data_IF_969773004236
#
_entry.id   IF_969773004236
#
_cell.length_a   1.000
_cell.length_b   1.000
_cell.length_c   1.000
_cell.angle_alpha   90.00
_cell.angle_beta   90.00
_cell.angle_gamma   90.00
#
_symmetry.space_group_name_H-M   'P 1'
#
loop_
_entity.id
_entity.type
_entity.pdbx_description
1 polymer ?
#
# COMPACT_ATOMS: atom_id res chain seq x y z
N UNK A 1 -10.91 -30.93 57.50
CA UNK A 1 -11.77 -29.49 56.84
C UNK A 1 -11.25 -29.86 55.22
N UNK A 2 -11.09 -30.47 54.13
CA UNK A 2 -10.92 -29.76 52.60
C UNK A 2 -10.73 -28.34 52.37
N UNK A 3 -10.10 -28.02 51.94
CA UNK A 3 -9.69 -26.41 50.89
C UNK A 3 -10.39 -26.81 50.00
N UNK A 4 -11.58 -26.49 49.45
CA UNK A 4 -12.08 -26.09 48.10
C UNK A 4 -11.28 -24.74 46.99
N UNK A 5 -10.39 -25.24 46.39
CA UNK A 5 -9.60 -24.35 45.21
C UNK A 5 -10.90 -23.91 44.66
N UNK A 6 -11.26 -22.62 44.16
CA UNK A 6 -12.07 -21.77 43.65
C UNK A 6 -11.47 -22.09 42.50
N UNK A 7 -12.43 -23.22 41.35
CA UNK A 7 -11.66 -22.93 39.51
C UNK A 7 -12.46 -21.71 39.36
N UNK A 8 -11.34 -20.66 39.24
CA UNK A 8 -11.11 -19.72 38.41
C UNK A 8 -11.01 -20.14 36.99
N UNK A 9 -12.14 -19.91 36.18
CA UNK A 9 -11.85 -20.12 35.17
C UNK A 9 -10.41 -19.74 34.27
N UNK A 10 -9.38 -20.43 33.59
CA UNK A 10 -8.46 -19.91 33.17
C UNK A 10 -9.01 -18.81 31.90
N UNK A 11 -8.53 -17.34 32.18
CA UNK A 11 -8.65 -16.81 30.52
C UNK A 11 -8.34 -17.21 29.48
N UNK A 12 -9.23 -18.00 28.88
CA UNK A 12 -9.18 -18.33 27.54
C UNK A 12 -8.52 -16.93 27.10
N UNK A 13 -6.99 -17.33 26.63
CA UNK A 13 -5.81 -16.54 25.70
C UNK A 13 -6.32 -17.00 24.51
N UNK A 14 -7.26 -16.20 24.14
CA UNK A 14 -7.56 -16.48 22.78
C UNK A 14 -6.37 -15.77 21.50
N UNK A 15 -5.62 -17.03 21.30
CA UNK A 15 -4.38 -16.40 20.72
C UNK A 15 -4.87 -17.08 19.19
N UNK A 16 -4.08 -16.91 18.32
CA UNK A 16 -4.78 -16.82 16.96
C UNK A 16 -4.72 -18.36 16.68
N UNK A 17 -5.36 -18.85 15.83
CA UNK A 17 -4.90 -20.04 15.80
C UNK A 17 -4.28 -20.72 14.79
N UNK A 18 -3.60 -21.76 15.16
CA UNK A 18 -2.72 -22.56 14.60
C UNK A 18 -2.59 -22.23 13.17
N UNK A 19 -3.77 -22.47 12.24
CA UNK A 19 -4.30 -22.50 10.84
C UNK A 19 -4.03 -21.26 10.50
N UNK A 20 -4.53 -20.05 11.07
CA UNK A 20 -4.10 -18.30 11.01
C UNK A 20 -2.83 -18.37 10.70
N UNK A 21 -1.77 -18.47 12.37
CA UNK A 21 -0.31 -18.20 11.77
C UNK A 21 -0.14 -19.21 11.10
N UNK A 22 0.16 -20.47 10.79
CA UNK A 22 0.78 -21.04 9.31
C UNK A 22 0.22 -20.03 7.95
N UNK A 23 -0.92 -20.02 7.74
CA UNK A 23 -0.92 -19.47 6.50
C UNK A 23 -0.90 -17.73 6.33
N UNK A 24 -0.51 -16.80 7.79
CA UNK A 24 0.10 -15.63 7.92
C UNK A 24 1.16 -15.54 7.31
N UNK A 25 2.64 -16.32 7.87
CA UNK A 25 3.44 -16.86 7.84
C UNK A 25 4.23 -17.44 6.24
N UNK A 26 3.15 -18.53 5.68
CA UNK A 26 3.19 -18.69 4.39
C UNK A 26 2.97 -17.50 3.47
N UNK A 27 1.70 -16.84 3.81
CA UNK A 27 1.67 -15.59 2.68
C UNK A 27 3.41 -14.20 3.18
N UNK A 28 3.37 -14.53 4.58
CA UNK A 28 4.73 -13.30 4.76
C UNK A 28 6.24 -14.11 3.90
N UNK A 29 5.98 -15.44 3.90
CA UNK A 29 7.42 -15.72 2.97
C UNK A 29 7.22 -16.08 1.53
N UNK A 30 5.87 -15.78 0.89
CA UNK A 30 5.85 -15.76 -0.39
C UNK A 30 6.04 -14.57 -0.94
N UNK A 31 5.35 -13.23 -0.27
CA UNK A 31 5.78 -11.97 -0.44
C UNK A 31 6.94 -11.39 -0.44
N UNK A 32 8.25 -12.11 0.28
CA UNK A 32 9.42 -11.57 0.51
C UNK A 32 10.09 -12.81 -0.66
N UNK A 33 9.96 -13.42 -1.29
CA UNK A 33 9.79 -14.24 -2.24
C UNK A 33 9.87 -13.76 -3.44
N UNK A 34 8.58 -13.39 -3.62
CA UNK A 34 8.55 -12.31 -4.73
C UNK A 34 8.97 -11.10 -4.79
N UNK A 35 8.87 -10.22 -4.19
CA UNK A 35 9.72 -9.37 -4.18
C UNK A 35 11.63 -9.47 -4.63
N UNK A 36 12.14 -10.82 -4.35
CA UNK A 36 13.42 -11.34 -3.96
C UNK A 36 13.37 -11.27 -5.92
N UNK A 37 12.44 -12.01 -6.45
CA UNK A 37 12.26 -12.68 -7.91
C UNK A 37 11.57 -11.59 -8.55
N UNK A 38 10.82 -10.50 -8.48
CA UNK A 38 10.18 -9.69 -9.12
C UNK A 38 11.50 -8.59 -9.49
N UNK A 39 11.92 -8.28 -8.66
CA UNK A 39 13.37 -7.04 -8.51
C UNK A 39 14.34 -7.07 -8.09
N UNK A 40 14.84 -8.34 -7.79
CA UNK A 40 16.73 -8.75 -7.93
C UNK A 40 16.79 -9.87 -9.13
N UNK A 41 18.15 -9.15 -9.47
CA UNK A 41 18.94 -10.25 -10.29
C UNK A 41 19.14 -11.43 -9.15
N UNK A 42 19.49 -13.00 -9.34
CA UNK A 42 19.93 -13.71 -8.63
C UNK A 42 21.58 -13.78 -8.62
N UNK A 43 21.96 -13.14 -9.61
CA UNK A 43 23.57 -13.66 -10.05
C UNK A 43 24.23 -11.86 -9.47
N UNK A 44 23.58 -11.02 -10.28
CA UNK A 44 24.30 -9.50 -9.54
C UNK A 44 23.68 -9.19 -8.76
N UNK A 45 22.44 -9.64 -8.01
CA UNK A 45 21.91 -8.63 -7.34
C UNK A 45 21.42 -7.40 -7.54
N UNK A 46 21.61 -7.50 -8.79
CA UNK A 46 20.88 -5.59 -9.34
C UNK A 46 19.43 -5.38 -9.06
N UNK A 47 19.07 -4.43 -8.97
CA UNK A 47 17.93 -4.11 -9.19
C UNK A 47 17.26 -4.25 -10.61
N UNK A 48 16.25 -4.66 -10.65
CA UNK A 48 15.04 -4.84 -12.29
C UNK A 48 14.08 -4.82 -12.31
N UNK A 49 13.34 -4.54 -13.24
CA UNK A 49 11.32 -5.03 -13.57
C UNK A 49 11.54 -6.09 -13.66
N UNK A 50 10.41 -6.58 -13.47
CA UNK A 50 10.25 -8.02 -13.71
C UNK A 50 9.40 -8.25 -15.37
N UNK A 51 10.32 -9.30 -15.36
CA UNK A 51 9.31 -9.52 -17.29
C UNK A 51 7.77 -10.06 -16.97
N UNK A 52 7.26 -9.82 -18.68
CA UNK A 52 6.38 -10.59 -18.48
C UNK A 52 5.88 -12.36 -18.03
N UNK A 53 7.00 -12.89 -18.45
CA UNK A 53 7.20 -14.25 -18.04
C UNK A 53 6.99 -14.46 -16.30
N UNK A 54 7.73 -13.75 -16.05
CA UNK A 54 8.22 -13.83 -14.49
C UNK A 54 6.87 -13.49 -13.73
N UNK A 55 6.53 -11.96 -13.75
CA UNK A 55 5.14 -11.84 -13.25
C UNK A 55 4.13 -12.29 -13.74
N UNK A 56 3.68 -13.38 -14.58
CA UNK A 56 2.86 -14.73 -14.88
C UNK A 56 2.94 -15.50 -14.14
N UNK A 57 4.27 -15.99 -14.28
CA UNK A 57 4.47 -17.15 -13.32
C UNK A 57 4.45 -16.71 -11.55
N UNK A 58 4.54 -15.53 -10.89
CA UNK A 58 4.24 -14.89 -9.58
C UNK A 58 2.78 -14.45 -9.43
N UNK A 59 1.97 -14.42 -10.56
CA UNK A 59 0.89 -14.23 -10.27
C UNK A 59 0.07 -15.42 -9.98
N UNK A 60 0.46 -16.27 -10.68
CA UNK A 60 0.10 -18.07 -11.11
C UNK A 60 0.21 -18.48 -9.52
N UNK A 61 2.09 -18.38 -8.86
CA UNK A 61 2.00 -18.40 -7.29
C UNK A 61 0.76 -17.98 -6.00
N UNK A 62 0.42 -16.47 -6.83
CA UNK A 62 -0.10 -15.82 -5.83
C UNK A 62 -1.85 -16.25 -5.66
N UNK A 63 -2.69 -16.97 -7.14
CA UNK A 63 -3.63 -17.64 -7.29
C UNK A 63 -3.47 -18.81 -6.65
N UNK A 64 -2.12 -19.75 -7.10
CA UNK A 64 -2.26 -20.91 -5.31
C UNK A 64 -2.25 -20.92 -4.34
N UNK A 65 -1.50 -20.07 -4.29
CA UNK A 65 -2.06 -19.44 -2.61
C UNK A 65 -3.05 -19.52 -2.44
N UNK A 66 -3.95 -18.29 -3.01
CA UNK A 66 -5.68 -17.92 -2.60
C UNK A 66 -6.31 -18.95 -2.30
N UNK A 67 -5.94 -20.13 -3.49
CA UNK A 67 -6.58 -21.00 -2.72
C UNK A 67 -6.62 -22.10 -1.74
N UNK A 68 -5.43 -21.74 -0.99
CA UNK A 68 -4.57 -23.30 0.23
C UNK A 68 -5.49 -22.09 1.19
N UNK A 69 -5.59 -20.59 1.45
CA UNK A 69 -6.36 -20.19 2.51
C UNK A 69 -7.98 -21.01 3.13
N UNK A 70 -8.09 -20.91 3.75
CA UNK A 70 -8.84 -22.12 4.66
C UNK A 70 -10.17 -21.32 4.53
N UNK A 71 -11.38 -21.72 4.19
CA UNK A 71 -12.38 -21.16 3.56
C UNK A 71 -13.36 -20.81 4.94
N UNK A 72 -13.01 -20.54 6.27
CA UNK A 72 -13.31 -19.64 7.28
C UNK A 72 -12.56 -18.72 7.46
N UNK A 73 -11.59 -18.35 7.00
CA UNK A 73 -10.47 -17.41 6.54
C UNK A 73 -11.36 -16.57 5.45
N UNK A 74 -11.97 -17.21 4.35
CA UNK A 74 -12.22 -16.66 2.96
C UNK A 74 -13.50 -15.72 3.02
N UNK A 75 -13.03 -14.61 2.43
CA UNK A 75 -13.73 -12.98 2.10
C UNK A 75 -15.19 -13.24 2.25
N UNK A 76 -15.64 -14.92 1.34
CA UNK A 76 -17.26 -15.44 1.12
C UNK A 76 -17.90 -15.63 2.43
N UNK A 77 -16.79 -16.13 3.46
CA UNK A 77 -17.24 -16.66 5.36
C UNK A 77 -17.49 -15.64 6.07
N UNK A 78 -17.04 -14.44 5.74
CA UNK A 78 -16.55 -13.31 6.42
C UNK A 78 -18.04 -12.59 7.25
N UNK A 79 -18.82 -13.13 6.98
CA UNK A 79 -20.41 -12.90 7.89
C UNK A 79 -20.63 -13.53 8.63
N UNK A 80 -19.91 -14.78 8.68
CA UNK A 80 -20.30 -15.97 9.90
C UNK A 80 -18.85 -15.80 10.29
N UNK A 81 -17.87 -15.92 10.59
CA UNK A 81 -16.79 -15.53 11.02
C UNK A 81 -16.83 -14.44 12.65
N UNK A 82 -16.54 -15.04 13.37
CA UNK A 82 -16.89 -14.06 14.52
C UNK A 82 -15.86 -12.79 14.66
N UNK A 83 -16.46 -11.76 14.97
CA UNK A 83 -16.28 -10.47 14.97
C UNK A 83 -14.57 -10.32 15.46
N UNK A 84 -14.19 -10.72 16.72
CA UNK A 84 -12.70 -11.13 16.75
C UNK A 84 -11.94 -11.56 16.06
N UNK A 85 -12.44 -12.03 14.94
CA UNK A 85 -11.72 -12.72 14.00
C UNK A 85 -11.42 -11.93 12.60
N UNK A 86 -13.02 -11.02 12.35
CA UNK A 86 -13.03 -10.27 11.43
C UNK A 86 -11.83 -9.70 10.54
N UNK A 87 -10.65 -8.94 11.48
CA UNK A 87 -10.14 -7.70 11.24
C UNK A 87 -9.07 -8.90 10.82
N UNK A 88 -8.58 -9.62 11.76
CA UNK A 88 -7.18 -10.50 11.16
C UNK A 88 -7.64 -11.31 9.92
N UNK A 89 -8.78 -11.76 9.38
CA UNK A 89 -9.02 -12.16 8.04
C UNK A 89 -9.12 -11.24 6.66
N UNK A 90 -9.23 -9.68 7.38
CA UNK A 90 -8.95 -8.81 6.36
C UNK A 90 -7.65 -8.31 6.44
N UNK A 91 -6.61 -8.27 7.08
CA UNK A 91 -5.30 -7.47 7.42
C UNK A 91 -4.67 -8.57 6.04
N UNK A 92 -5.39 -10.02 6.73
CA UNK A 92 -4.54 -11.10 5.63
C UNK A 92 -4.47 -10.94 4.06
N UNK A 93 -6.03 -10.42 3.74
CA UNK A 93 -6.11 -10.19 2.69
C UNK A 93 -6.06 -9.00 1.45
N UNK A 94 -5.75 -8.01 2.62
CA UNK A 94 -5.37 -6.73 2.18
C UNK A 94 -3.51 -7.35 2.39
N UNK A 95 -3.04 -7.90 2.77
CA UNK A 95 -1.57 -7.70 2.51
C UNK A 95 -1.36 -8.84 1.50
N UNK A 96 -2.21 -9.92 0.94
CA UNK A 96 -2.42 -10.90 0.06
C UNK A 96 -2.67 -9.82 -1.06
N UNK A 97 -3.49 -8.94 -1.14
CA UNK A 97 -3.65 -7.92 -2.43
C UNK A 97 -2.43 -7.25 -2.80
N UNK A 98 -2.14 -6.73 -1.54
CA UNK A 98 -0.68 -6.04 -1.56
C UNK A 98 0.40 -6.49 -2.35
N UNK A 99 0.76 -8.09 -1.87
CA UNK A 99 1.77 -8.44 -2.47
C UNK A 99 1.59 -9.12 -4.30
N UNK A 100 0.11 -8.82 -4.66
CA UNK A 100 -0.25 -9.03 -5.85
C UNK A 100 0.32 -7.86 -6.72
N UNK A 101 -0.50 -6.61 -6.21
CA UNK A 101 0.48 -4.97 -6.41
C UNK A 101 1.81 -4.83 -6.73
N UNK A 102 2.53 -5.85 -5.72
CA UNK A 102 3.74 -5.52 -6.21
C UNK A 102 4.24 -6.33 -7.18
N UNK A 103 3.69 -7.30 -7.70
CA UNK A 103 4.42 -8.34 -8.82
C UNK A 103 4.00 -7.45 -10.15
N UNK A 104 2.74 -6.41 -10.27
CA UNK A 104 2.13 -5.99 -11.18
C UNK A 104 2.08 -4.16 -11.16
N UNK A 105 2.50 -4.04 -10.71
CA UNK A 105 2.84 -2.52 -10.56
C UNK A 105 3.29 -2.17 -12.16
N UNK A 106 4.24 -2.69 -12.08
CA UNK A 106 5.35 -2.15 -12.72
C UNK A 106 4.69 -2.40 -14.97
N UNK A 107 3.73 -2.96 -14.75
CA UNK A 107 2.75 -3.12 -16.11
C UNK A 107 1.71 -2.21 -15.74
N UNK A 108 1.54 -1.58 -14.81
CA UNK A 108 0.49 -0.21 -14.43
C UNK A 108 1.28 0.68 -15.00
N UNK A 109 2.56 0.93 -14.56
CA UNK A 109 3.34 1.98 -15.30
C UNK A 109 3.28 1.83 -17.04
N UNK A 110 3.94 0.80 -17.40
CA UNK A 110 3.87 0.51 -18.63
C UNK A 110 2.51 1.10 -19.63
N UNK A 111 1.66 1.03 -18.87
CA UNK A 111 0.16 1.10 -19.26
C UNK A 111 -0.12 2.63 -19.79
N UNK A 112 -0.14 3.46 -18.47
CA UNK A 112 0.14 4.85 -18.07
C UNK A 112 1.13 5.15 -19.40
N UNK A 113 2.37 4.96 -19.41
CA UNK A 113 3.57 4.84 -20.55
C UNK A 113 3.05 5.23 -21.99
N UNK A 114 2.03 4.04 -22.34
CA UNK A 114 1.68 3.59 -23.75
C UNK A 114 0.29 4.41 -23.59
N UNK A 115 0.18 5.09 -22.62
CA UNK A 115 -1.29 6.07 -23.07
C UNK A 115 -0.51 7.32 -23.41
N UNK A 116 0.75 8.06 -22.28
CA UNK A 116 0.78 8.73 -22.50
C UNK A 116 1.24 8.87 -24.19
N UNK A 117 2.05 7.79 -24.89
CA UNK A 117 2.76 7.56 -26.51
C UNK A 117 1.64 8.16 -26.96
N UNK A 118 0.62 7.20 -26.83
CA UNK A 118 -0.96 7.43 -27.63
C UNK A 118 -0.93 9.11 -27.98
N UNK A 119 -1.28 9.59 -26.59
CA UNK A 119 -1.35 11.29 -26.97
C UNK A 119 -0.36 12.00 -27.80
N UNK A 120 0.75 11.79 -27.62
CA UNK A 120 1.82 12.25 -27.98
C UNK A 120 1.93 11.77 -29.69
N UNK A 121 0.81 11.36 -30.10
CA UNK A 121 0.41 10.91 -31.43
C UNK A 121 1.89 9.49 -31.77
N UNK A 122 2.08 9.10 -31.10
CA UNK A 122 3.09 8.13 -30.94
C UNK A 122 2.62 6.71 -31.22
N UNK A 123 2.35 6.29 -32.64
CA UNK A 123 1.35 4.81 -32.45
C UNK A 123 2.49 3.43 -32.45
N UNK A 124 1.61 2.90 -31.16
CA UNK A 124 2.19 1.81 -30.25
C UNK A 124 0.72 0.67 -31.20
N UNK A 125 1.40 -0.32 -31.78
CA UNK A 125 0.39 -1.46 -32.10
C UNK A 125 0.04 -2.45 -31.70
N UNK A 126 -1.16 -2.83 -31.93
CA UNK A 126 -1.49 -3.71 -30.98
C UNK A 126 -0.59 -4.91 -31.06
N UNK A 127 -0.12 -5.64 -29.76
CA UNK A 127 0.18 -6.96 -30.11
C UNK A 127 0.30 -8.08 -28.95
N UNK A 128 -0.15 -8.71 -28.87
CA UNK A 128 -0.07 -9.99 -28.08
C UNK A 128 1.15 -9.64 -26.61
N UNK A 129 1.74 -9.13 -26.56
CA UNK A 129 2.47 -8.62 -25.53
C UNK A 129 2.01 -7.39 -24.57
N UNK A 130 1.54 -6.11 -25.43
CA UNK A 130 0.59 -5.23 -24.71
C UNK A 130 -0.68 -6.19 -24.42
N UNK A 131 -1.27 -6.75 -24.74
CA UNK A 131 -2.71 -7.59 -24.61
C UNK A 131 -2.01 -7.69 -22.74
N UNK A 132 -1.43 -8.97 -22.43
CA UNK A 132 -0.74 -9.75 -21.32
C UNK A 132 -0.41 -8.39 -20.33
N UNK A 133 0.46 -7.28 -20.43
CA UNK A 133 0.52 -6.07 -20.07
C UNK A 133 -0.31 -5.67 -19.57
N UNK A 134 -1.09 -5.05 -20.19
CA UNK A 134 -2.58 -4.36 -20.04
C UNK A 134 -3.37 -5.15 -19.20
N UNK A 135 -3.54 -6.79 -19.33
CA UNK A 135 -4.04 -7.73 -18.52
C UNK A 135 -3.33 -7.40 -16.97
N UNK A 136 -2.22 -7.67 -16.74
CA UNK A 136 -1.52 -7.52 -15.49
C UNK A 136 -1.78 -6.34 -14.90
N UNK A 137 -1.78 -5.01 -15.61
CA UNK A 137 -1.70 -3.38 -14.86
C UNK A 137 -3.34 -3.76 -14.46
N UNK A 138 -4.21 -4.42 -15.32
CA UNK A 138 -5.54 -4.54 -14.42
C UNK A 138 -5.78 -5.31 -13.42
N UNK A 139 -5.25 -6.55 -13.73
CA UNK A 139 -5.00 -7.23 -12.40
C UNK A 139 -3.97 -6.29 -10.85
N UNK A 140 -3.33 -5.77 -11.08
CA UNK A 140 -3.02 -4.59 -10.42
C UNK A 140 -3.50 -3.72 -9.33
N UNK A 141 -4.72 -2.73 -10.69
CA UNK A 141 -5.78 -1.94 -9.77
C UNK A 141 -6.99 -2.64 -9.57
N UNK A 142 -7.02 -3.64 -9.67
CA UNK A 142 -8.08 -4.69 -9.09
C UNK A 142 -7.56 -5.44 -7.48
N UNK A 143 -6.01 -5.59 -7.27
CA UNK A 143 -5.60 -6.01 -6.45
C UNK A 143 -5.99 -4.91 -5.40
N UNK A 144 -5.75 -3.61 -6.01
CA UNK A 144 -5.69 -2.28 -4.92
C UNK A 144 -6.61 -2.04 -4.56
N UNK A 145 -7.88 -2.45 -5.45
CA UNK A 145 -9.47 -1.59 -5.27
C UNK A 145 -9.86 -2.88 -4.05
N UNK A 146 -9.56 -4.10 -4.28
CA UNK A 146 -9.77 -5.33 -3.20
C UNK A 146 -9.43 -5.25 -2.16
N UNK A 147 -8.07 -4.71 -2.00
CA UNK A 147 -7.31 -4.09 -0.37
C UNK A 147 -8.46 -2.92 0.32
N UNK A 148 -8.66 -1.89 -0.97
CA UNK A 148 -9.62 -0.86 -0.34
C UNK A 148 -11.12 -1.18 0.15
N UNK A 149 -11.41 -2.08 0.04
CA UNK A 149 -12.80 -3.04 0.14
C UNK A 149 -12.60 -3.53 1.52
N UNK A 150 -11.13 -4.24 1.55
CA UNK A 150 -10.92 -4.87 2.78
C UNK A 150 -10.62 -4.22 4.25
N UNK A 151 -10.46 -3.17 3.81
CA UNK A 151 -10.01 -1.91 4.88
C UNK A 151 -11.56 -1.12 5.02
N UNK A 152 -12.41 -0.83 4.31
CA UNK A 152 -13.33 -0.44 3.96
C UNK A 152 -14.22 -1.43 5.28
N UNK A 153 -14.47 -2.55 4.95
CA UNK A 153 -14.91 -2.90 5.45
C UNK A 153 -14.56 -3.62 7.06
N UNK A 154 -13.60 -3.48 6.93
CA UNK A 154 -12.51 -3.21 8.62
C UNK A 154 -12.79 -2.37 9.32
N UNK A 155 -13.37 -0.80 9.13
CA UNK A 155 -13.44 0.23 9.71
C UNK A 155 -13.68 -0.03 10.95
N UNK A 156 -14.75 -0.72 10.62
CA UNK A 156 -15.85 -1.06 12.61
C UNK A 156 -14.70 -1.70 13.34
N UNK A 157 -14.05 -2.64 12.78
CA UNK A 157 -12.93 -3.38 13.92
C UNK A 157 -12.12 -2.40 14.09
N UNK A 158 -11.76 -1.43 13.90
CA UNK A 158 -11.18 -1.27 14.32
C UNK A 158 -9.08 -1.21 13.63
N UNK A 159 -9.70 -1.74 12.06
CA UNK A 159 -8.47 -1.66 11.58
C UNK A 159 -7.73 -0.57 11.10
N UNK A 160 -8.55 0.60 11.03
CA UNK A 160 -7.63 1.89 10.22
C UNK A 160 -7.23 2.52 11.81
N UNK A 161 -6.18 3.15 11.61
CA UNK A 161 -5.28 3.30 12.50
C UNK A 161 -5.03 2.59 13.81
N UNK A 162 -5.09 1.53 13.95
CA UNK A 162 -4.74 0.38 14.59
C UNK A 162 -3.15 0.13 15.07
N UNK A 163 -2.29 0.56 13.68
CA UNK A 163 -1.01 -0.03 13.09
C UNK A 163 -0.76 1.43 11.66
N UNK A 164 0.44 2.10 12.07
CA UNK A 164 0.99 3.54 11.25
C UNK A 164 0.96 2.44 9.74
N UNK A 165 0.84 1.03 9.61
CA UNK A 165 1.01 0.37 8.98
C UNK A 165 0.14 -0.01 8.15
N UNK A 166 -1.31 0.58 8.54
CA UNK A 166 -2.83 0.02 7.96
C UNK A 166 -2.73 1.39 6.67
N UNK A 167 -2.43 2.79 7.31
CA UNK A 167 -2.21 4.03 6.37
C UNK A 167 -1.32 3.50 5.43
N UNK A 168 -0.17 2.82 5.62
CA UNK A 168 0.36 2.50 4.20
C UNK A 168 0.00 1.51 3.10
N UNK A 169 -0.79 0.74 3.53
CA UNK A 169 -1.99 -0.03 2.71
C UNK A 169 -2.70 0.67 1.88
N UNK A 170 -2.98 1.62 3.18
CA UNK A 170 -4.39 2.93 2.22
C UNK A 170 -3.77 3.61 1.34
N UNK A 171 -2.68 4.49 1.42
CA UNK A 171 -2.43 4.84 0.71
C UNK A 171 -1.44 4.51 -0.77
N UNK A 172 -1.09 3.18 -0.18
CA UNK A 172 -0.43 2.86 -1.64
C UNK A 172 -1.52 2.24 -2.49
N UNK A 173 -2.54 1.68 -1.96
CA UNK A 173 -3.51 1.32 -2.90
C UNK A 173 -4.30 2.64 -3.57
N UNK A 174 -4.19 3.65 -2.75
CA UNK A 174 -5.14 4.49 -3.42
C UNK A 174 -4.03 5.16 -4.44
N UNK A 175 -3.08 5.23 -4.41
CA UNK A 175 -2.31 5.61 -5.19
C UNK A 175 -1.78 4.30 -6.79
N UNK A 176 -2.36 3.41 -6.41
CA UNK A 176 -2.27 2.61 -7.57
C UNK A 176 -3.78 2.83 -8.69
N UNK A 177 -4.71 2.91 -7.42
CA UNK A 177 -6.21 2.96 -8.17
C UNK A 177 -6.31 4.32 -9.29
N UNK A 178 -5.44 5.31 -8.51
CA UNK A 178 -5.33 6.93 -9.17
C UNK A 178 -4.45 6.70 -10.52
N UNK A 179 -3.39 5.76 -10.37
CA UNK A 179 -2.49 5.93 -11.65
C UNK A 179 -2.63 4.88 -13.20
N UNK A 180 -4.13 4.25 -12.73
CA UNK A 180 -4.57 3.40 -13.50
C UNK A 180 -5.84 4.60 -14.15
N UNK A 181 -6.14 6.13 -13.68
CA UNK A 181 -6.58 6.90 -13.93
C UNK A 181 -5.29 8.34 -15.53
N UNK A 182 -4.05 7.98 -14.98
CA UNK A 182 -3.63 8.71 -15.43
C UNK A 182 -3.18 8.84 -16.83
N UNK A 183 -3.17 10.20 -17.70
CA UNK A 183 -2.99 9.90 -19.12
C UNK A 183 -3.66 9.35 -19.84
N UNK A 184 -5.05 8.63 -19.58
CA UNK A 184 -6.24 8.46 -20.13
C UNK A 184 -6.57 8.86 -21.20
N UNK A 185 -7.02 8.44 -23.01
CA UNK A 185 -7.19 9.39 -23.88
C UNK A 185 -8.65 10.41 -23.58
N UNK A 186 -8.18 11.44 -24.14
CA UNK A 186 -9.50 12.44 -24.36
C UNK A 186 -10.90 11.92 -25.01
N UNK A 187 -12.05 11.93 -23.66
CA UNK A 187 -13.42 11.47 -24.20
C UNK A 187 -13.48 9.80 -24.06
N UNK A 188 -12.52 9.09 -23.12
CA UNK A 188 -12.53 7.81 -23.12
C UNK A 188 -13.89 8.51 -21.44
N UNK A 189 -14.83 7.40 -21.78
CA UNK A 189 -16.07 7.40 -20.54
C UNK A 189 -15.77 6.43 -19.16
N UNK A 190 -15.82 6.71 -18.08
CA UNK A 190 -15.66 5.91 -17.69
C UNK A 190 -16.84 4.89 -17.37
N UNK A 191 -15.85 3.75 -16.70
CA UNK A 191 -17.09 2.35 -17.03
C UNK A 191 -17.65 2.40 -15.95
N UNK A 192 -18.70 1.61 -15.50
CA UNK A 192 -18.82 1.01 -14.07
C UNK A 192 -17.91 0.83 -13.32
N UNK A 193 -17.13 0.18 -13.70
CA UNK A 193 -16.15 -0.25 -12.41
C UNK A 193 -15.13 1.09 -12.25
N UNK A 194 -14.68 2.05 -13.35
CA UNK A 194 -13.81 3.09 -13.05
C UNK A 194 -14.70 4.04 -11.88
N UNK A 195 -15.90 4.29 -11.90
CA UNK A 195 -16.72 4.52 -10.47
C UNK A 195 -16.85 4.12 -9.82
N UNK A 196 -16.73 2.62 -9.54
CA UNK A 196 -16.74 1.81 -8.43
C UNK A 196 -15.29 2.53 -7.78
N UNK A 197 -14.07 2.16 -8.53
CA UNK A 197 -12.92 2.68 -7.83
C UNK A 197 -12.51 4.19 -7.77
N UNK A 198 -13.08 5.07 -8.59
CA UNK A 198 -13.46 6.60 -7.73
C UNK A 198 -13.83 6.22 -6.51
N UNK A 199 -15.05 5.47 -6.16
CA UNK A 199 -15.78 5.89 -5.29
C UNK A 199 -15.01 5.64 -3.75
N UNK A 200 -14.28 4.13 -4.62
CA UNK A 200 -13.47 3.89 -3.02
C UNK A 200 -12.62 4.65 -2.56
N UNK A 201 -11.67 5.44 -3.62
CA UNK A 201 -10.75 6.31 -3.36
C UNK A 201 -11.51 7.65 -2.40
N UNK A 202 -12.65 8.01 -2.74
CA UNK A 202 -13.26 8.95 -2.09
C UNK A 202 -13.51 8.37 -0.84
N UNK A 203 -14.07 7.93 -0.67
CA UNK A 203 -14.59 7.20 0.78
C UNK A 203 -13.28 6.82 1.67
N UNK A 204 -12.50 6.57 0.99
CA UNK A 204 -11.29 6.47 1.75
C UNK A 204 -10.58 7.31 2.15
N UNK A 205 -10.31 8.05 1.02
CA UNK A 205 -9.61 9.59 1.86
C UNK A 205 -10.48 10.78 2.53
N UNK A 206 -12.13 10.14 2.85
CA UNK A 206 -12.66 11.22 3.70
C UNK A 206 -12.64 10.18 4.86
N UNK A 207 -12.35 8.97 5.44
CA UNK A 207 -12.47 8.37 6.44
C UNK A 207 -11.34 8.92 6.79
N UNK A 208 -9.80 9.00 6.34
CA UNK A 208 -8.64 9.46 6.77
C UNK A 208 -8.75 10.92 7.06
N UNK A 209 -9.37 11.72 6.16
CA UNK A 209 -9.14 13.12 6.70
C UNK A 209 -9.41 14.00 7.83
N UNK A 210 -9.62 13.07 9.02
CA UNK A 210 -9.78 13.84 10.33
C UNK A 210 -8.87 12.81 11.41
N UNK A 211 -8.05 12.31 10.82
CA UNK A 211 -7.40 11.49 11.75
C UNK A 211 -5.81 12.32 12.26
N UNK A 212 -5.40 11.64 13.19
CA UNK A 212 -4.19 12.12 13.87
C UNK A 212 -2.98 11.60 13.45
N UNK A 213 -2.47 12.30 11.85
CA UNK A 213 -1.51 11.38 11.68
C UNK A 213 0.32 11.35 11.90
N UNK A 214 1.02 10.46 11.79
CA UNK A 214 2.42 11.00 12.06
C UNK A 214 2.97 12.11 10.89
N UNK A 215 4.16 12.13 10.81
CA UNK A 215 4.67 13.37 9.84
C UNK A 215 4.28 12.61 8.44
N UNK A 216 5.26 11.69 8.44
CA UNK A 216 5.71 10.22 7.17
C UNK A 216 3.84 10.37 6.37
N UNK A 217 2.88 10.17 7.17
CA UNK A 217 1.73 9.73 6.78
C UNK A 217 0.77 10.76 6.04
N UNK A 218 0.95 11.91 7.03
CA UNK A 218 0.35 13.66 6.31
C UNK A 218 0.81 13.68 5.09
N UNK A 219 2.20 13.54 5.15
CA UNK A 219 2.84 13.86 3.55
C UNK A 219 2.29 12.80 2.56
N UNK A 220 2.65 11.92 3.03
CA UNK A 220 1.94 10.36 2.21
C UNK A 220 0.55 10.80 1.68
N UNK A 221 -0.30 11.19 2.86
CA UNK A 221 -2.09 11.42 2.43
C UNK A 221 -2.39 12.71 2.01
N UNK A 222 -1.08 13.75 1.71
CA UNK A 222 -0.91 14.80 0.78
C UNK A 222 -0.71 14.89 -0.62
N UNK A 223 0.12 13.92 -0.78
CA UNK A 223 0.39 13.56 -1.99
C UNK A 223 -1.02 12.18 -2.29
N UNK A 224 -1.38 11.42 -2.42
CA UNK A 224 -2.37 11.00 -2.47
C UNK A 224 -3.47 11.60 -2.88
N UNK A 225 -3.64 12.55 -1.64
CA UNK A 225 -4.94 13.66 -2.22
C UNK A 225 -4.57 14.26 -3.26
N UNK A 226 -3.87 14.76 -3.55
CA UNK A 226 -3.21 16.11 -4.63
C UNK A 226 -3.50 14.75 -6.20
N UNK A 227 -2.70 13.55 -5.91
CA UNK A 227 -2.34 12.99 -7.33
C UNK A 227 -4.34 12.83 -7.48
N UNK A 228 -4.81 12.00 -6.45
CA UNK A 228 -6.40 11.20 -6.61
C UNK A 228 -7.00 13.31 -7.73
N UNK A 229 -6.93 14.60 -6.81
CA UNK A 229 -7.47 15.20 -7.99
C UNK A 229 -6.48 15.60 -9.28
N UNK A 230 -5.14 15.59 -9.26
CA UNK A 230 -4.62 15.48 -10.78
C UNK A 230 -5.72 14.63 -11.76
N UNK A 231 -5.68 12.90 -11.12
CA UNK A 231 -6.27 12.18 -11.97
C UNK A 231 -7.85 12.36 -12.35
N UNK A 232 -8.25 13.13 -11.42
CA UNK A 232 -9.72 13.30 -11.64
C UNK A 232 -10.45 12.27 -10.65
N UNK A 233 -10.01 11.90 -10.43
CA UNK A 233 -10.71 10.23 -8.98
C UNK A 233 -11.08 11.27 -7.68
N UNK A 234 -10.78 12.43 -7.62
CA UNK A 234 -11.20 13.43 -6.25
C UNK A 234 -12.64 13.91 -6.29
N UNK A 235 -13.03 13.97 -8.07
CA UNK A 235 -14.09 14.92 -8.29
C UNK A 235 -15.43 13.77 -7.85
N UNK A 236 -16.22 14.69 -7.89
CA UNK A 236 -17.86 14.46 -7.84
C UNK A 236 -18.70 14.48 -8.57
N UNK A 237 -18.96 13.34 -9.16
CA UNK A 237 -20.11 13.31 -10.33
C UNK A 237 -21.14 13.76 -10.29
N UNK A 238 -21.63 15.16 -9.55
CA UNK A 238 -22.97 15.42 -9.23
C UNK A 238 -22.94 17.53 -9.66
N UNK A 239 -22.84 17.91 -11.08
CA UNK A 239 -24.20 18.90 -10.86
C UNK A 239 -23.95 19.23 -12.62
N UNK A 240 -25.31 18.71 -13.23
CA UNK A 240 -25.46 19.19 -14.65
C UNK A 240 -26.04 20.60 -14.56
N UNK A 241 -25.62 21.50 -14.50
CA UNK A 241 -26.17 23.22 -14.59
C UNK A 241 -24.79 23.79 -14.86
N UNK A 242 -24.79 24.41 -16.51
CA UNK A 242 -25.62 25.20 -16.83
C UNK A 242 -25.28 25.06 -18.86
N UNK A 243 -26.14 24.24 -19.66
CA UNK A 243 -25.71 24.64 -20.52
C UNK A 243 -26.54 25.40 -21.26
N UNK A 244 -26.70 26.67 -20.82
CA UNK A 244 -27.70 27.46 -22.03
C UNK A 244 -26.96 28.72 -22.15
N UNK A 245 -26.21 28.67 -23.73
CA UNK A 245 -25.80 29.93 -24.27
C UNK A 245 -25.34 31.23 -23.88
N UNK A 246 -24.05 31.04 -24.35
CA UNK A 246 -23.45 32.84 -24.97
C UNK A 246 -23.50 34.25 -23.99
N UNK A 247 -22.63 34.52 -23.80
CA UNK A 247 -21.79 35.80 -23.99
C UNK A 247 -20.44 35.90 -23.18
N UNK A 248 -19.17 36.40 -23.71
CA UNK A 248 -18.16 36.99 -23.79
C UNK A 248 -17.34 37.09 -22.31
N UNK A 249 -16.10 36.93 -22.13
CA UNK A 249 -15.17 36.83 -21.26
C UNK A 249 -14.68 35.91 -20.47
N UNK A 250 -13.03 35.28 -20.79
CA UNK A 250 -12.15 36.01 -20.60
C UNK A 250 -11.70 35.49 -19.05
N UNK A 251 -10.94 34.84 -19.18
CA UNK A 251 -9.69 34.26 -18.31
C UNK A 251 -9.86 34.59 -16.43
N UNK A 252 -9.94 33.52 -15.82
CA UNK A 252 -9.28 33.70 -14.57
C UNK A 252 -9.46 31.91 -13.99
N UNK A 253 -9.04 30.78 -14.09
CA UNK A 253 -8.92 30.13 -13.38
C UNK A 253 -8.00 30.07 -12.60
N UNK A 254 -9.07 30.11 -10.68
CA UNK A 254 -7.83 30.94 -9.60
C UNK A 254 -6.62 30.71 -9.33
N UNK A 255 -5.46 30.75 -9.83
CA UNK A 255 -3.84 30.30 -10.25
C UNK A 255 -3.80 30.47 -8.36
N UNK A 256 -4.69 30.91 -7.43
CA UNK A 256 -3.93 30.98 -6.35
C UNK A 256 -4.17 29.89 -5.29
N UNK A 257 -4.47 28.79 -5.40
CA UNK A 257 -4.51 27.14 -4.95
C UNK A 257 -3.86 26.60 -5.54
N UNK A 258 -3.29 26.77 -6.30
CA UNK A 258 -1.71 25.99 -7.16
C UNK A 258 -1.01 26.44 -6.59
N UNK A 259 -0.62 27.83 -6.48
CA UNK A 259 0.17 28.82 -5.99
C UNK A 259 0.89 28.48 -4.50
N UNK A 260 -0.17 28.59 -3.66
CA UNK A 260 0.26 27.69 -2.15
C UNK A 260 0.78 26.86 -2.11
N UNK A 261 0.25 25.44 -2.99
CA UNK A 261 0.78 24.28 -2.39
C UNK A 261 2.13 23.97 -3.31
N UNK A 262 2.81 24.98 -4.34
CA UNK A 262 3.76 24.85 -4.82
C UNK A 262 5.58 25.23 -4.00
N UNK A 263 5.17 25.68 -3.01
CA UNK A 263 6.37 26.43 -2.00
C UNK A 263 6.75 25.42 -0.89
N UNK A 264 5.25 25.03 -0.78
CA UNK A 264 5.73 23.79 0.32
C UNK A 264 6.05 22.23 -0.15
N UNK A 265 5.98 22.03 -1.64
CA UNK A 265 6.44 20.59 -1.89
C UNK A 265 7.96 20.91 -2.24
N UNK A 266 8.01 22.16 -2.60
CA UNK A 266 9.35 22.82 -3.14
C UNK A 266 10.38 22.32 -1.74
N UNK A 267 9.88 22.82 -0.69
CA UNK A 267 10.48 22.52 0.33
C UNK A 267 10.31 21.01 1.22
N UNK A 268 9.43 20.46 1.31
CA UNK A 268 9.44 18.74 1.27
C UNK A 268 9.85 17.32 0.26
N UNK A 269 10.26 18.08 -0.78
CA UNK A 269 11.26 17.40 -1.96
C UNK A 269 12.43 17.52 -1.31
N UNK A 270 12.86 18.37 -1.09
CA UNK A 270 14.49 17.92 -0.50
C UNK A 270 14.39 17.39 0.88
N UNK A 271 13.59 17.36 1.52
CA UNK A 271 13.52 16.28 3.03
C UNK A 271 13.84 15.11 2.31
N UNK A 272 12.63 14.61 1.36
CA UNK A 272 12.75 13.20 0.94
C UNK A 272 14.21 12.38 0.32
N UNK A 273 15.31 13.81 0.01
CA UNK A 273 16.30 13.35 -0.76
C UNK A 273 17.46 12.10 0.70
N UNK A 274 17.13 12.37 1.66
CA UNK A 274 17.69 12.04 2.79
C UNK A 274 17.06 10.65 3.46
N UNK A 275 16.27 10.11 3.11
CA UNK A 275 14.90 8.86 3.79
C UNK A 275 15.57 7.57 3.05
N UNK A 276 16.00 8.05 1.73
CA UNK A 276 15.24 7.60 0.78
C UNK A 276 16.03 5.56 0.23
N UNK A 277 16.94 5.53 1.08
CA UNK A 277 17.32 3.71 1.03
C UNK A 277 16.71 2.58 1.34
N UNK A 278 16.89 2.82 2.57
CA UNK A 278 16.58 2.10 4.09
C UNK A 278 15.41 1.42 5.00
N UNK A 279 14.28 2.88 4.65
CA UNK A 279 13.13 2.67 5.11
C UNK A 279 11.99 1.63 4.52
N UNK A 280 12.14 1.91 3.15
CA UNK A 280 10.73 1.11 2.77
C UNK A 280 11.20 -0.91 2.94
N UNK A 281 12.69 -0.90 2.61
CA UNK A 281 13.14 -2.61 2.53
C UNK A 281 12.96 -3.00 3.62
N UNK A 282 13.46 -2.35 5.12
CA UNK A 282 13.61 -2.67 6.35
C UNK A 282 12.23 -2.66 6.90
N UNK A 283 10.93 -1.48 6.88
CA UNK A 283 9.61 -1.72 7.34
C UNK A 283 8.69 -2.49 6.76
N UNK A 284 9.00 -3.06 5.15
CA UNK A 284 8.06 -4.26 4.70
C UNK A 284 8.85 -5.67 4.88
N UNK A 285 10.36 -5.62 5.08
CA UNK A 285 11.17 -6.97 5.63
C UNK A 285 10.47 -7.55 6.95
N UNK A 286 10.09 -6.18 8.00
CA UNK A 286 10.12 -6.58 9.33
C UNK A 286 8.38 -6.63 9.11
N UNK A 287 7.84 -6.95 8.63
CA UNK A 287 6.58 -7.53 8.48
C UNK A 287 6.38 -9.55 9.17
N UNK A 288 6.43 -9.03 10.68
CA UNK A 288 6.65 -10.38 11.26
C UNK A 288 4.80 -10.62 11.33
N UNK A 289 4.71 -11.62 12.11
CA UNK A 289 3.70 -12.09 12.46
C UNK A 289 2.90 -11.14 13.53
N UNK A 290 3.53 -9.96 14.05
CA UNK A 290 3.35 -8.91 14.87
C UNK A 290 2.37 -7.84 14.33
N UNK A 291 2.11 -7.69 13.00
CA UNK A 291 1.13 -6.92 11.93
C UNK A 291 -0.26 -8.02 12.42
N UNK A 292 -0.42 -8.55 12.46
CA UNK A 292 -1.48 -9.86 12.90
C UNK A 292 -2.00 -9.74 13.98
N UNK A 293 -0.93 -9.65 14.66
CA UNK A 293 -1.33 -9.59 16.50
C UNK A 293 -1.90 -8.27 16.59
N UNK A 294 -3.82 -7.97 16.58
CA UNK A 294 -4.39 -7.15 16.54
C UNK A 294 -4.92 -7.57 18.41
N UNK A 295 -4.33 -6.48 19.37
CA UNK A 295 -4.65 -6.72 20.89
C UNK A 295 -5.52 -6.07 20.90
N UNK A 296 -6.97 -6.90 21.58
CA UNK A 296 -8.45 -6.56 21.96
C UNK A 296 -8.34 -6.13 23.18
N UNK A 297 -8.53 -5.26 23.67
CA UNK A 297 -8.94 -4.81 24.66
C UNK A 297 -9.23 -3.03 25.12
N UNK A 298 -10.28 -2.44 25.80
CA UNK A 298 -10.78 -0.95 25.72
C UNK A 298 -9.65 -0.45 26.22
N UNK A 299 -8.84 0.50 25.75
CA UNK A 299 -8.14 1.22 25.84
C UNK A 299 -7.93 2.08 24.42
N UNK A 300 -7.51 2.63 23.22
CA UNK A 300 -7.19 3.28 22.29
C UNK A 300 -6.53 4.40 23.17
N UNK A 301 -5.03 3.64 23.10
CA UNK A 301 -4.16 4.51 23.77
C UNK A 301 -4.08 5.52 22.92
N UNK A 302 -4.46 6.71 23.39
CA UNK A 302 -3.39 7.96 23.13
C UNK A 302 -2.10 8.07 22.70
N UNK A 303 -2.13 8.51 21.13
CA UNK A 303 -0.69 8.20 20.74
C UNK A 303 0.06 9.01 21.16
N UNK A 304 0.32 9.35 22.13
CA UNK A 304 1.59 9.93 22.80
C UNK A 304 2.62 9.28 22.21
N UNK A 305 3.67 9.91 21.23
CA UNK A 305 4.47 9.79 20.67
C UNK A 305 5.92 9.32 22.25
N UNK A 306 6.01 8.77 23.01
CA UNK A 306 7.19 8.53 23.46
C UNK A 306 8.69 8.81 22.53
N UNK A 307 9.96 9.11 23.46
CA UNK A 307 10.81 9.33 22.28
C UNK A 307 11.56 8.35 21.98
N UNK A 308 11.72 7.65 20.85
CA UNK A 308 12.38 6.28 20.38
C UNK A 308 13.36 5.90 21.65
N UNK A 309 13.00 5.00 21.67
CA UNK A 309 14.08 3.99 22.72
C UNK A 309 15.16 3.22 22.08
N UNK A 310 16.08 4.50 21.54
CA UNK A 310 17.33 3.37 20.95
C UNK A 310 18.25 3.35 22.18
N UNK A 311 19.34 2.28 22.56
CA UNK A 311 20.14 2.33 23.46
C UNK A 311 20.60 3.44 23.16
N UNK A 312 21.02 4.07 24.03
CA UNK A 312 22.09 5.17 24.13
C UNK A 312 23.58 4.26 24.48
N UNK A 313 24.21 4.02 23.42
CA UNK A 313 25.99 4.19 23.40
C UNK A 313 26.49 5.25 23.59
N UNK A 314 26.79 5.71 25.21
CA UNK A 314 27.59 6.84 25.26
C UNK A 314 29.19 6.90 24.96
N UNK A 315 29.84 7.26 24.11
CA UNK A 315 30.98 8.06 23.88
C UNK A 315 32.11 7.65 24.18
N UNK A 316 32.85 8.22 23.40
CA UNK A 316 34.13 8.60 22.76
C UNK A 316 34.74 9.54 21.28
N UNK A 317 35.06 10.33 21.81
CA UNK A 317 36.14 11.37 21.49
C UNK A 317 36.30 11.32 19.76
N UNK A 318 36.17 12.57 19.74
CA UNK A 318 37.01 13.22 18.40
C UNK A 318 38.57 13.46 17.90
N UNK A 319 38.53 12.74 16.92
CA UNK A 319 40.08 13.36 16.56
C UNK A 319 40.67 12.31 14.84
N UNK A 320 40.32 13.98 13.70
CA UNK A 320 40.98 13.96 12.86
C UNK A 320 41.14 12.91 11.71
N UNK A 321 40.57 13.02 10.38
CA UNK A 321 41.53 12.73 9.03
C UNK A 321 41.43 11.23 8.85
N UNK A 322 41.08 10.15 8.43
CA UNK A 322 40.79 9.57 7.39
C UNK A 322 39.94 9.42 6.35
N UNK A 323 39.88 9.41 5.10
CA UNK A 323 38.47 9.32 3.95
C UNK A 323 38.22 7.77 4.56
N UNK A 324 37.00 7.75 5.38
CA UNK A 324 36.78 5.87 5.49
C UNK A 324 36.11 5.80 4.01
N UNK A 325 36.26 5.08 3.45
CA UNK A 325 35.94 4.10 2.32
C UNK A 325 34.63 3.17 2.57
N UNK A 326 33.55 3.73 1.99
CA UNK A 326 32.24 2.70 2.73
C UNK A 326 32.30 1.52 1.74
N UNK A 327 33.00 1.23 1.22
CA UNK A 327 33.02 0.04 0.35
C UNK A 327 33.46 -1.24 1.52
N UNK A 328 34.20 -0.67 2.24
CA UNK A 328 35.13 -1.88 3.24
C UNK A 328 34.05 -2.21 4.13
N UNK A 329 33.39 -1.75 4.50
CA UNK A 329 32.25 -2.40 5.32
C UNK A 329 30.87 -3.79 4.92
N UNK A 330 30.51 -3.51 3.87
CA UNK A 330 29.61 -4.42 3.92
C UNK A 330 30.27 -5.83 3.32
N UNK A 331 31.76 -6.21 3.47
CA UNK A 331 32.16 -7.34 3.19
C UNK A 331 32.67 -8.14 4.73
N UNK A 332 32.00 -7.50 6.06
CA UNK A 332 32.65 -8.48 6.93
C UNK A 332 31.28 -9.23 7.92
N UNK A 333 30.17 -9.26 6.87
CA UNK A 333 29.02 -10.17 7.41
C UNK A 333 29.30 -11.48 6.75
N UNK A 334 30.13 -11.66 5.77
CA UNK A 334 30.17 -13.09 5.25
C UNK A 334 31.46 -14.47 5.68
N UNK A 335 31.68 -14.46 6.80
CA UNK A 335 32.24 -15.57 7.80
C UNK A 335 31.54 -15.79 8.72
N UNK A 336 31.03 -16.97 8.95
CA UNK A 336 30.65 -18.23 10.03
C UNK A 336 29.47 -19.08 8.87
N UNK A 337 29.98 -19.67 8.54
CA UNK A 337 29.67 -21.10 8.22
C UNK A 337 30.58 -21.74 7.73
#
# INVERSE_FOLDING_TARGET
MSMRMPDAPMPEQQSMSAEFMTCGAELVRMSYTIRQRAYFDTNTNEERSPSLAIAEALMRECNSFYQTIPKDMSLNFLPSTPPEHKARVLLLHVYYFYTRCIVSRDFLIKKVESNIAYLEDKHVPPSEELSRTLALSEDCVESAHQSLRCIIAGADFGIIGYSWLDLFFIFHSILIVCADFLARPKGYQDTAKDLERKEIVRVMLNLVRGMKLASTYKTLGGIAIQFASITGVAVEQGSPENITAEQGGGDRVDEHQAALGRDETAQVLNEISDVQEDWFANATASLGLDFFDLHEGQEALPLQAGPPSYPEMYGAQTSNNEVEDWTAQTLRGMHTL
#
